data_IF_144274215224
#
_entry.id   IF_144274215224
#
_cell.length_a   1.000
_cell.length_b   1.000
_cell.length_c   1.000
_cell.angle_alpha   90.00
_cell.angle_beta   90.00
_cell.angle_gamma   90.00
#
_symmetry.space_group_name_H-M   'P 1'
#
loop_
_entity.id
_entity.type
_entity.pdbx_description
1 polymer ?
#
# COMPACT_ATOMS: atom_id res chain seq x y z
N UNK A 1 -41.49 -46.54 -12.15
CA UNK A 1 -41.08 -45.09 -11.28
C UNK A 1 -40.11 -44.48 -12.27
N UNK A 2 -41.09 -43.64 -12.68
CA UNK A 2 -39.62 -42.65 -13.63
C UNK A 2 -39.36 -41.45 -12.72
N UNK A 3 -38.26 -41.40 -12.89
CA UNK A 3 -37.80 -40.11 -12.30
C UNK A 3 -37.75 -38.91 -13.02
N UNK A 4 -39.07 -38.38 -12.83
CA UNK A 4 -39.01 -37.23 -13.76
C UNK A 4 -38.28 -36.00 -12.82
N UNK A 5 -36.83 -36.15 -12.93
CA UNK A 5 -36.14 -34.96 -12.42
C UNK A 5 -36.70 -33.43 -13.63
N UNK A 6 -37.33 -32.86 -13.37
CA UNK A 6 -37.83 -31.35 -14.10
C UNK A 6 -36.46 -31.11 -14.90
N UNK A 7 -36.75 -31.36 -15.80
CA UNK A 7 -34.78 -30.29 -16.48
C UNK A 7 -34.54 -28.91 -15.62
N UNK A 8 -33.56 -28.49 -15.00
CA UNK A 8 -33.79 -27.68 -14.82
C UNK A 8 -33.37 -26.69 -15.43
N UNK A 9 -33.34 -24.70 -15.56
CA UNK A 9 -33.73 -24.05 -16.54
C UNK A 9 -32.17 -23.37 -16.23
N UNK A 10 -31.80 -22.82 -16.97
CA UNK A 10 -30.77 -21.87 -16.69
C UNK A 10 -31.33 -20.96 -15.46
N UNK A 11 -32.30 -20.17 -16.22
CA UNK A 11 -32.91 -18.94 -14.92
C UNK A 11 -33.17 -19.67 -13.62
N UNK A 12 -33.64 -20.84 -13.80
CA UNK A 12 -33.00 -21.03 -11.95
C UNK A 12 -31.81 -20.95 -11.06
N UNK A 13 -30.72 -20.69 -11.65
CA UNK A 13 -29.61 -20.22 -11.62
C UNK A 13 -29.18 -18.80 -11.02
N UNK A 14 -30.08 -17.86 -11.95
CA UNK A 14 -29.62 -16.03 -12.60
C UNK A 14 -30.00 -15.41 -11.10
N UNK A 15 -29.26 -14.75 -10.82
CA UNK A 15 -29.14 -13.54 -9.84
C UNK A 15 -29.04 -12.59 -10.08
N UNK A 16 -30.09 -11.67 -10.15
CA UNK A 16 -30.44 -9.86 -10.60
C UNK A 16 -30.26 -9.47 -9.33
N UNK A 17 -30.10 -9.57 -8.31
CA UNK A 17 -29.17 -8.71 -7.10
C UNK A 17 -28.48 -9.53 -5.82
N UNK A 18 -27.70 -8.52 -5.03
CA UNK A 18 -27.46 -7.14 -5.28
C UNK A 18 -26.82 -6.52 -6.57
N UNK A 19 -26.91 -5.46 -7.32
CA UNK A 19 -26.59 -4.78 -8.67
C UNK A 19 -25.50 -4.55 -8.43
N UNK A 20 -24.35 -4.43 -9.04
CA UNK A 20 -23.01 -4.03 -8.87
C UNK A 20 -23.20 -2.77 -8.97
N UNK A 21 -22.82 -1.77 -8.08
CA UNK A 21 -22.44 -0.29 -8.40
C UNK A 21 -22.10 -0.06 -9.62
N UNK A 22 -21.77 0.99 -10.43
CA UNK A 22 -21.59 1.22 -11.86
C UNK A 22 -20.08 2.62 -11.56
N UNK A 23 -18.85 2.09 -11.87
CA UNK A 23 -17.62 2.43 -11.75
C UNK A 23 -17.04 2.98 -13.15
N UNK A 24 -17.02 4.45 -13.39
CA UNK A 24 -15.90 4.54 -14.82
C UNK A 24 -14.55 4.46 -14.40
N UNK A 25 -14.06 3.94 -15.30
CA UNK A 25 -12.49 3.64 -14.66
C UNK A 25 -11.64 4.79 -15.29
N UNK A 26 -10.54 4.86 -14.62
CA UNK A 26 -9.55 5.85 -15.26
C UNK A 26 -8.71 5.88 -16.99
N UNK A 27 -9.03 6.94 -17.26
CA UNK A 27 -8.76 6.83 -18.99
C UNK A 27 -7.52 5.79 -19.44
N UNK A 28 -6.69 5.74 -18.84
CA UNK A 28 -5.97 5.10 -19.03
C UNK A 28 -4.97 4.39 -17.58
N UNK A 29 -4.42 2.96 -17.47
CA UNK A 29 -3.99 2.24 -16.70
C UNK A 29 -3.48 3.17 -15.87
N UNK A 30 -3.78 2.47 -14.76
CA UNK A 30 -3.18 3.71 -13.20
C UNK A 30 -3.97 4.93 -12.83
N UNK A 31 -5.04 5.63 -13.44
CA UNK A 31 -5.77 6.76 -13.42
C UNK A 31 -6.75 6.20 -12.23
N UNK A 32 -7.28 7.28 -11.53
CA UNK A 32 -7.94 6.82 -10.62
C UNK A 32 -9.48 6.33 -11.53
N UNK A 33 -10.66 6.20 -10.57
CA UNK A 33 -11.31 5.54 -11.48
C UNK A 33 -12.42 6.14 -10.43
N UNK A 34 -13.76 6.39 -10.94
CA UNK A 34 -14.72 7.74 -10.51
C UNK A 34 -15.48 7.22 -9.15
N UNK A 35 -14.91 6.33 -8.14
CA UNK A 35 -15.80 6.01 -7.41
C UNK A 35 -14.14 5.63 -6.06
N UNK A 36 -12.92 6.38 -6.41
CA UNK A 36 -11.69 6.62 -5.65
C UNK A 36 -11.66 7.82 -5.00
N UNK A 37 -10.88 7.82 -4.04
CA UNK A 37 -10.55 8.58 -3.26
C UNK A 37 -9.00 9.14 -3.61
N UNK A 38 -8.66 10.72 -4.18
CA UNK A 38 -7.76 11.14 -4.59
C UNK A 38 -6.88 11.17 -3.51
N UNK A 39 -6.04 10.51 -3.07
CA UNK A 39 -4.89 10.89 -1.76
C UNK A 39 -3.99 11.86 -2.14
N UNK A 40 -3.36 11.48 -3.41
CA UNK A 40 -2.84 12.79 -4.44
C UNK A 40 -2.25 12.75 -5.85
N UNK A 41 -2.88 14.01 -6.30
CA UNK A 41 -2.44 13.97 -7.87
C UNK A 41 -1.79 15.43 -8.43
N UNK A 42 -1.09 15.87 -7.32
CA UNK A 42 -0.65 17.65 -7.28
C UNK A 42 -1.72 18.86 -7.56
N UNK A 43 -3.19 18.26 -7.36
CA UNK A 43 -4.10 19.41 -7.48
C UNK A 43 -4.20 20.40 -5.70
N UNK A 44 -4.56 19.50 -4.83
CA UNK A 44 -4.67 19.72 -3.30
C UNK A 44 -3.36 19.93 -2.68
N UNK A 45 -1.98 19.90 -3.80
CA UNK A 45 -0.98 19.52 -2.23
C UNK A 45 -1.44 18.42 -1.60
N UNK A 46 -1.10 18.53 0.11
CA UNK A 46 -1.35 17.67 0.97
C UNK A 46 -2.27 17.77 2.08
N UNK A 47 -3.38 18.04 1.00
CA UNK A 47 -4.69 18.24 2.51
C UNK A 47 -4.94 16.74 2.54
N UNK A 48 -4.81 15.68 2.04
CA UNK A 48 -5.26 14.45 2.79
C UNK A 48 -4.55 13.76 3.77
N UNK A 49 -3.42 14.44 3.69
CA UNK A 49 -2.30 14.37 4.76
C UNK A 49 -2.26 15.09 6.07
N UNK A 50 -1.65 14.43 7.02
CA UNK A 50 -0.76 14.70 7.94
C UNK A 50 0.53 14.26 8.43
N UNK A 51 0.99 15.12 9.55
CA UNK A 51 2.11 14.54 9.94
C UNK A 51 1.99 13.61 11.26
N UNK A 52 2.89 12.52 10.90
CA UNK A 52 2.34 11.08 12.12
C UNK A 52 3.22 11.46 13.86
N UNK A 53 4.15 12.41 13.82
CA UNK A 53 4.21 12.80 15.17
C UNK A 53 3.32 13.44 15.73
N UNK A 54 2.63 14.86 15.00
CA UNK A 54 2.27 15.68 15.85
C UNK A 54 1.12 15.85 15.65
N UNK A 55 0.49 15.27 14.55
CA UNK A 55 -1.42 15.34 13.67
C UNK A 55 -1.21 16.64 12.88
N UNK A 56 -0.43 17.27 12.72
CA UNK A 56 -0.48 19.07 11.89
C UNK A 56 -0.48 18.80 10.53
N UNK A 57 -0.42 19.47 9.98
CA UNK A 57 -0.51 19.54 8.45
C UNK A 57 1.06 18.78 8.17
N UNK A 58 0.91 17.95 6.62
CA UNK A 58 2.19 16.99 6.34
C UNK A 58 3.17 18.24 5.71
N UNK A 59 4.60 17.94 5.62
CA UNK A 59 5.34 19.04 5.59
C UNK A 59 6.43 18.81 4.62
N UNK A 60 6.08 17.61 3.50
CA UNK A 60 6.34 17.08 2.82
C UNK A 60 6.73 17.85 1.27
N UNK A 61 7.53 17.67 0.44
CA UNK A 61 7.89 18.78 -1.01
C UNK A 61 6.79 18.59 -1.67
N UNK A 62 5.88 19.50 -2.61
CA UNK A 62 5.15 19.35 -3.32
C UNK A 62 5.85 20.52 -4.43
N UNK A 63 5.76 19.46 -5.90
CA UNK A 63 6.36 20.52 -7.11
C UNK A 63 5.27 19.88 -8.04
N UNK A 64 4.51 20.19 -8.51
CA UNK A 64 3.37 20.16 -9.57
C UNK A 64 2.53 18.64 -8.59
N UNK A 65 2.52 17.54 -9.83
CA UNK A 65 1.94 16.36 -9.63
C UNK A 65 3.10 15.32 -8.67
N UNK A 66 4.05 16.20 -8.29
CA UNK A 66 4.91 15.04 -7.39
C UNK A 66 5.26 15.76 -6.07
N UNK A 67 5.16 14.78 -4.90
CA UNK A 67 5.44 15.02 -4.00
C UNK A 67 6.45 14.35 -3.41
N UNK A 68 7.59 15.17 -3.36
CA UNK A 68 8.73 14.43 -2.73
C UNK A 68 8.80 14.67 -1.27
N UNK A 69 9.60 13.34 -0.59
CA UNK A 69 9.82 12.69 1.03
C UNK A 69 10.67 14.20 1.63
N UNK A 70 10.24 14.76 2.57
CA UNK A 70 10.96 15.46 3.52
C UNK A 70 11.30 15.02 4.21
N UNK A 71 12.38 14.07 4.67
CA UNK A 71 13.36 13.25 5.74
C UNK A 71 13.67 14.66 7.17
N UNK A 72 13.70 15.85 7.15
CA UNK A 72 13.67 16.57 8.40
C UNK A 72 12.07 16.46 9.09
N UNK A 73 10.95 16.09 8.38
CA UNK A 73 9.78 16.11 8.82
C UNK A 73 8.99 14.62 9.47
N UNK A 74 9.88 13.43 9.03
CA UNK A 74 9.48 12.13 9.61
C UNK A 74 8.15 11.97 8.20
N UNK A 75 7.42 11.00 8.99
CA UNK A 75 6.55 9.96 8.26
C UNK A 75 5.20 11.02 8.70
N UNK A 76 4.09 10.82 7.21
CA UNK A 76 3.10 11.17 7.13
C UNK A 76 2.21 10.32 6.95
N UNK A 77 0.75 10.76 7.00
CA UNK A 77 -0.41 9.60 7.12
C UNK A 77 -1.57 10.05 6.81
N UNK A 78 -2.46 9.66 6.22
CA UNK A 78 -3.40 10.05 5.01
C UNK A 78 -4.56 10.37 6.75
N UNK A 79 -5.43 11.33 6.39
CA UNK A 79 -6.63 12.04 7.60
C UNK A 79 -7.62 10.74 7.95
N UNK A 80 -8.08 10.20 6.89
CA UNK A 80 -8.97 9.34 6.62
C UNK A 80 -8.36 8.00 6.58
N UNK A 81 -8.89 6.83 7.50
CA UNK A 81 -8.72 5.89 8.15
C UNK A 81 -9.54 4.40 7.03
N UNK A 82 -9.06 3.72 6.68
CA UNK A 82 -9.21 2.84 5.76
C UNK A 82 -9.57 0.96 6.49
N UNK A 83 -10.34 0.33 6.43
CA UNK A 83 -10.75 -0.69 6.24
C UNK A 83 -10.09 -1.57 5.11
N UNK A 84 -10.90 -2.53 4.44
CA UNK A 84 -10.53 -3.04 3.33
C UNK A 84 -10.57 -2.28 2.02
N UNK A 85 -9.73 -2.20 1.20
CA UNK A 85 -9.22 -1.09 -0.10
C UNK A 85 -8.28 -1.65 -1.00
N UNK A 86 -8.33 -0.83 -2.08
CA UNK A 86 -7.34 -1.07 -3.28
C UNK A 86 -6.56 -0.05 -3.29
N UNK A 87 -5.68 0.44 -3.45
CA UNK A 87 -4.33 1.26 -3.33
C UNK A 87 -3.65 0.96 -4.75
N UNK A 88 -3.45 2.62 -5.63
CA UNK A 88 -2.55 2.64 -6.67
C UNK A 88 -1.63 4.23 -6.07
N UNK A 89 -0.82 3.41 -6.21
CA UNK A 89 0.92 4.37 -5.96
C UNK A 89 2.26 4.47 -6.65
N UNK A 90 2.81 5.44 -7.10
CA UNK A 90 3.47 5.78 -7.65
C UNK A 90 4.92 6.28 -7.17
N UNK A 91 6.05 5.72 -6.95
CA UNK A 91 7.22 6.30 -6.49
C UNK A 91 8.19 6.11 -7.79
N UNK A 92 9.31 7.10 -7.53
CA UNK A 92 10.30 7.47 -7.95
C UNK A 92 11.58 7.29 -7.20
N UNK A 93 12.73 6.27 -7.22
CA UNK A 93 14.13 6.50 -7.15
C UNK A 93 14.87 8.49 -7.92
N UNK A 94 15.13 9.04 -7.57
CA UNK A 94 16.20 10.06 -7.96
C UNK A 94 17.12 9.56 -8.49
N UNK A 95 17.45 10.30 -10.18
CA UNK A 95 18.95 9.67 -10.91
C UNK A 95 20.35 9.54 -10.18
N UNK A 96 20.79 10.63 -9.38
CA UNK A 96 21.58 10.59 -8.92
C UNK A 96 21.27 10.34 -7.21
N UNK A 97 20.65 8.97 -6.88
CA UNK A 97 20.81 8.44 -6.04
C UNK A 97 21.76 7.53 -4.97
N UNK A 98 22.36 7.56 -4.20
CA UNK A 98 23.79 7.25 -3.56
C UNK A 98 23.34 6.01 -2.19
N UNK A 99 24.34 5.56 -1.90
CA UNK A 99 23.86 4.58 -1.13
C UNK A 99 24.09 2.97 -1.37
N UNK A 100 23.76 2.16 -0.19
CA UNK A 100 23.62 0.33 -0.64
C UNK A 100 22.88 -0.32 0.47
N UNK A 101 22.03 -1.10 -0.02
CA UNK A 101 21.13 -1.96 1.00
C UNK A 101 19.97 -0.96 1.33
N UNK A 102 19.49 -0.99 2.90
CA UNK A 102 18.32 -0.07 3.14
C UNK A 102 18.93 1.47 2.79
N UNK A 103 19.82 2.06 2.62
CA UNK A 103 20.46 3.09 2.95
C UNK A 103 20.26 3.47 1.49
N UNK A 104 19.47 2.94 0.62
CA UNK A 104 19.54 3.89 -0.94
C UNK A 104 18.06 3.79 -1.55
N UNK A 105 17.53 5.00 -0.87
CA UNK A 105 16.17 5.12 -1.05
C UNK A 105 15.00 4.47 -0.54
N UNK A 106 15.07 5.00 0.44
CA UNK A 106 14.46 3.74 1.19
C UNK A 106 13.38 4.43 1.88
N UNK A 107 12.26 4.09 2.22
CA UNK A 107 10.47 4.40 2.22
C UNK A 107 9.70 3.14 2.14
N UNK A 108 8.34 3.66 2.91
CA UNK A 108 7.59 2.57 2.96
C UNK A 108 6.20 2.74 2.92
N UNK A 109 4.98 2.11 2.27
CA UNK A 109 3.77 2.33 2.51
C UNK A 109 3.65 1.03 3.01
N UNK A 110 2.78 2.01 4.71
CA UNK A 110 2.19 0.78 5.44
C UNK A 110 0.80 1.21 5.56
N UNK A 111 0.49 0.05 5.09
CA UNK A 111 -1.24 -0.50 4.59
C UNK A 111 -2.09 0.06 5.58
N UNK A 112 -1.90 -0.06 6.59
CA UNK A 112 -2.42 0.25 8.25
C UNK A 112 -1.24 1.15 9.00
N UNK A 113 -1.40 2.02 9.33
CA UNK A 113 -0.59 3.06 10.31
C UNK A 113 -1.57 2.75 11.85
N UNK A 114 -0.74 2.29 12.85
CA UNK A 114 -1.31 1.75 14.03
C UNK A 114 -0.89 2.46 15.22
N UNK A 115 0.16 3.52 15.10
CA UNK A 115 0.80 4.02 15.70
C UNK A 115 1.99 5.37 15.03
N UNK A 116 2.78 6.16 16.38
CA UNK A 116 4.15 6.80 15.80
C UNK A 116 4.74 6.04 15.27
N UNK A 117 6.03 7.07 14.22
CA UNK A 117 6.90 6.23 14.00
C UNK A 117 6.38 4.90 13.05
N UNK A 118 7.60 3.89 12.71
CA UNK A 118 7.30 3.10 11.84
C UNK A 118 6.17 1.73 12.34
N UNK A 119 5.48 2.01 13.39
CA UNK A 119 4.07 1.10 13.88
C UNK A 119 3.37 0.70 12.85
N UNK A 120 2.87 0.03 11.94
CA UNK A 120 2.09 -0.42 11.25
C UNK A 120 2.65 -2.09 10.12
N UNK A 121 1.98 -1.88 8.99
CA UNK A 121 2.17 -2.98 8.26
C UNK A 121 2.88 -2.83 7.20
N UNK A 122 3.75 -2.48 6.65
CA UNK A 122 4.61 -2.04 5.71
C UNK A 122 4.84 -2.80 4.58
N UNK A 123 4.47 -2.56 3.21
CA UNK A 123 5.02 -2.33 2.08
C UNK A 123 6.07 -1.72 1.65
N UNK A 124 7.39 -2.38 1.77
CA UNK A 124 8.83 -1.74 1.40
C UNK A 124 8.59 -1.12 0.27
N UNK A 125 9.16 0.35 0.24
CA UNK A 125 9.89 0.94 -0.95
C UNK A 125 11.26 1.06 -0.98
N UNK A 126 12.21 0.73 -1.49
CA UNK A 126 13.63 0.74 -1.77
C UNK A 126 14.33 0.82 -2.96
N UNK A 127 15.48 1.81 -3.82
CA UNK A 127 15.96 1.19 -4.77
C UNK A 127 16.56 -0.14 -4.93
N UNK A 128 15.97 -1.17 -4.98
CA UNK A 128 16.15 -2.58 -5.43
C UNK A 128 16.89 -2.74 -6.86
N UNK A 129 17.34 -2.05 -7.58
CA UNK A 129 17.51 -1.83 -8.75
C UNK A 129 19.00 -2.01 -8.43
N UNK A 130 19.72 -3.10 -9.35
CA UNK A 130 21.36 -3.37 -9.08
C UNK A 130 21.89 -3.28 -7.36
N UNK A 131 20.91 -3.15 -6.46
CA UNK A 131 21.19 -3.04 -5.29
C UNK A 131 21.41 -4.53 -4.10
N UNK A 132 21.72 -4.76 -3.74
CA UNK A 132 21.90 -6.03 -2.60
C UNK A 132 21.56 -5.49 -1.39
N UNK A 133 20.50 -6.32 -0.87
CA UNK A 133 19.92 -6.56 0.54
C UNK A 133 19.12 -7.63 1.34
N UNK A 134 18.67 -8.02 2.03
CA UNK A 134 18.14 -8.64 2.83
C UNK A 134 16.94 -8.95 1.59
N UNK A 135 16.34 -10.13 1.32
CA UNK A 135 15.84 -10.02 0.34
C UNK A 135 13.96 -9.70 1.00
N UNK A 136 14.07 -10.47 2.31
CA UNK A 136 13.25 -9.91 3.13
C UNK A 136 12.21 -8.51 3.34
N UNK A 137 13.51 -7.50 2.96
CA UNK A 137 13.40 -6.31 3.19
C UNK A 137 13.58 -5.51 1.87
N UNK A 138 13.46 -6.00 0.43
CA UNK A 138 13.38 -5.30 -0.17
C UNK A 138 12.24 -4.79 -0.87
N UNK A 139 12.42 -3.91 -2.44
CA UNK A 139 11.19 -3.63 -2.69
C UNK A 139 10.45 -4.44 -3.25
N UNK A 140 8.91 -4.19 -2.82
CA UNK A 140 8.10 -5.29 -3.07
C UNK A 140 7.70 -6.09 -1.81
N UNK A 141 8.48 -6.15 -0.87
CA UNK A 141 8.53 -7.25 0.43
C UNK A 141 7.67 -6.86 1.37
N UNK A 142 6.44 -7.51 2.07
CA UNK A 142 5.74 -7.63 3.43
C UNK A 142 7.31 -7.07 4.49
N UNK A 143 7.65 -5.76 4.80
CA UNK A 143 8.90 -5.87 5.24
C UNK A 143 8.81 -7.23 6.64
N UNK A 144 10.35 -7.88 6.00
CA UNK A 144 10.39 -8.81 7.21
C UNK A 144 9.97 -10.24 7.63
N UNK A 145 8.55 -10.13 6.90
CA UNK A 145 7.61 -11.37 6.76
C UNK A 145 8.20 -12.22 5.28
N UNK A 146 7.58 -11.22 4.27
CA UNK A 146 7.35 -12.30 2.84
C UNK A 146 8.38 -11.58 1.96
N UNK A 147 8.99 -12.37 1.13
CA UNK A 147 9.86 -12.14 -0.19
C UNK A 147 9.27 -11.98 -1.09
N UNK A 148 8.93 -10.75 -2.14
CA UNK A 148 8.46 -10.97 -3.05
C UNK A 148 8.97 -11.62 -4.07
N UNK A 149 7.62 -12.46 -4.43
CA UNK A 149 7.97 -13.31 -6.00
C UNK A 149 9.32 -12.69 -6.78
N UNK A 150 9.27 -11.90 -7.16
CA UNK A 150 9.91 -11.09 -8.05
C UNK A 150 10.86 -9.98 -7.71
N UNK A 151 11.59 -9.53 -8.56
CA UNK A 151 12.41 -7.76 -8.18
C UNK A 151 11.60 -7.17 -10.12
N UNK A 152 10.83 -6.36 -9.79
CA UNK A 152 10.60 -5.74 -11.21
C UNK A 152 11.20 -4.36 -10.87
N UNK A 153 12.15 -3.99 -10.04
CA UNK A 153 12.16 -2.59 -10.25
C UNK A 153 12.69 -1.60 -11.27
N UNK A 154 12.34 -0.78 -11.67
CA UNK A 154 12.73 0.11 -12.78
C UNK A 154 14.11 0.83 -12.29
N UNK A 155 15.21 0.98 -12.76
CA UNK A 155 16.47 1.62 -12.94
C UNK A 155 16.10 3.44 -12.05
N UNK A 156 16.92 3.95 -11.33
CA UNK A 156 16.45 5.53 -10.76
C UNK A 156 16.56 6.55 -12.11
N UNK A 157 15.55 7.46 -11.65
CA UNK A 157 14.93 8.36 -12.39
C UNK A 157 13.35 7.74 -13.29
N UNK A 158 13.17 6.53 -12.96
CA UNK A 158 11.84 6.08 -13.58
C UNK A 158 10.60 5.83 -12.71
N UNK A 159 9.73 5.71 -12.95
CA UNK A 159 8.64 5.62 -12.02
C UNK A 159 7.88 4.31 -12.07
N UNK A 160 8.21 3.64 -10.83
CA UNK A 160 7.64 2.86 -10.27
C UNK A 160 6.28 2.41 -9.58
N UNK A 161 5.56 1.66 -9.97
CA UNK A 161 3.72 1.53 -9.52
C UNK A 161 3.49 0.31 -8.61
N UNK A 162 3.39 0.33 -7.72
CA UNK A 162 2.05 -0.54 -7.00
C UNK A 162 0.68 -0.19 -7.05
N UNK A 163 0.17 -1.71 -7.53
CA UNK A 163 -1.36 -1.81 -7.28
C UNK A 163 -1.20 -2.70 -6.15
N UNK A 164 -2.25 -2.09 -4.81
CA UNK A 164 -2.02 -3.04 -3.73
C UNK A 164 -3.71 -3.42 -3.28
N UNK A 165 -4.32 -4.51 -3.18
CA UNK A 165 -5.25 -5.14 -2.48
C UNK A 165 -4.79 -5.11 -0.97
N UNK A 166 -5.80 -4.36 -0.35
CA UNK A 166 -5.43 -4.72 1.43
C UNK A 166 -6.97 -5.23 2.15
N UNK A 167 -6.60 -6.63 2.62
CA UNK A 167 -8.14 -6.72 3.47
C UNK A 167 -7.06 -6.67 5.07
N UNK A 168 -7.97 -5.68 5.51
CA UNK A 168 -7.79 -5.52 7.33
C UNK A 168 -8.00 -6.41 8.09
N UNK A 169 -7.02 -6.95 8.99
CA UNK A 169 -7.28 -7.79 10.54
C UNK A 169 -8.38 -7.39 11.22
N UNK A 170 -9.47 -8.39 11.85
CA UNK A 170 -10.54 -8.37 12.16
C UNK A 170 -10.30 -8.91 13.70
N UNK A 171 -10.85 -8.65 14.86
CA UNK A 171 -10.72 -9.06 16.12
C UNK A 171 -11.57 -9.26 16.71
N UNK A 172 -12.23 -9.98 18.13
CA UNK A 172 -12.68 -9.90 19.20
C UNK A 172 -12.21 -9.45 20.18
N UNK A 173 -12.27 -8.12 20.88
CA UNK A 173 -11.59 -7.83 21.94
C UNK A 173 -10.53 -7.36 21.34
N UNK A 174 -9.31 -8.26 21.77
CA UNK A 174 -7.89 -8.01 21.54
C UNK A 174 -7.17 -9.20 20.80
N UNK A 175 -7.92 -10.35 20.95
CA UNK A 175 -7.96 -11.73 20.28
C UNK A 175 -8.48 -11.28 18.61
N UNK A 176 -7.24 -12.21 17.86
CA UNK A 176 -7.31 -11.87 16.42
C UNK A 176 -8.29 -12.89 15.93
N UNK A 177 -9.16 -12.56 15.10
CA UNK A 177 -10.22 -13.34 14.56
C UNK A 177 -10.14 -13.91 13.17
N UNK A 178 -9.91 -12.38 12.07
CA UNK A 178 -9.05 -12.93 10.63
C UNK A 178 -7.74 -11.95 10.82
N UNK A 179 -6.87 -12.74 10.64
CA UNK A 179 -5.47 -11.67 9.81
C UNK A 179 -5.52 -11.18 8.41
N UNK A 180 -4.74 -10.19 8.47
CA UNK A 180 -5.04 -8.90 7.45
C UNK A 180 -4.40 -9.56 5.83
N UNK A 181 -4.59 -9.29 4.81
CA UNK A 181 -4.27 -10.33 3.54
C UNK A 181 -3.61 -8.96 2.80
N UNK A 182 -2.77 -9.24 1.84
CA UNK A 182 -2.17 -8.74 0.92
C UNK A 182 -2.12 -9.12 -0.52
N UNK A 183 -2.50 -8.60 -1.57
CA UNK A 183 -2.08 -8.63 -2.83
C UNK A 183 -1.19 -7.36 -3.10
N UNK A 184 0.09 -7.77 -4.00
CA UNK A 184 1.03 -6.42 -4.45
C UNK A 184 1.20 -6.29 -5.95
N UNK A 185 1.16 -6.16 -6.51
CA UNK A 185 1.45 -5.66 -8.41
C UNK A 185 2.29 -4.78 -8.43
N UNK A 186 3.45 -5.09 -8.15
CA UNK A 186 4.95 -3.74 -8.67
C UNK A 186 5.33 -4.34 -10.42
N UNK A 187 4.86 -2.64 -10.91
CA UNK A 187 4.82 -2.53 -12.10
C UNK A 187 4.43 -3.70 -13.41
N UNK A 188 3.33 -3.93 -12.71
CA UNK A 188 2.98 -4.99 -13.67
C UNK A 188 2.48 -6.34 -13.44
N UNK A 189 4.19 -6.75 -12.21
CA UNK A 189 4.40 -8.31 -12.31
C UNK A 189 4.22 -8.63 -11.10
N UNK A 190 3.00 -9.64 -10.20
CA UNK A 190 2.29 -10.03 -9.21
C UNK A 190 3.34 -10.46 -8.11
N UNK A 191 3.49 -9.49 -7.23
CA UNK A 191 5.14 -9.48 -6.15
C UNK A 191 4.99 -10.40 -4.88
N UNK A 192 3.15 -10.20 -4.55
CA UNK A 192 2.85 -10.54 -3.44
C UNK A 192 1.48 -11.36 -3.94
N UNK A 193 0.97 -12.32 -3.60
CA UNK A 193 -0.23 -13.43 -3.98
C UNK A 193 -1.33 -13.15 -2.75
N UNK A 194 -2.41 -12.73 -2.26
CA UNK A 194 -3.00 -12.57 -0.85
C UNK A 194 -2.33 -13.41 0.02
N UNK A 195 -1.12 -12.85 0.37
CA UNK A 195 -0.29 -13.63 1.56
C UNK A 195 -1.37 -12.91 2.62
N UNK A 196 -1.16 -14.16 4.25
CA UNK A 196 -1.71 -13.87 5.04
C UNK A 196 -0.73 -13.35 6.41
N UNK A 197 -0.66 -11.80 6.57
CA UNK A 197 0.32 -11.48 7.22
C UNK A 197 0.29 -12.00 9.05
N UNK A 198 1.32 -11.91 9.57
CA UNK A 198 1.64 -12.34 10.65
C UNK A 198 1.61 -11.49 11.69
N UNK A 199 0.71 -10.44 11.55
CA UNK A 199 0.98 -9.34 12.31
C UNK A 199 1.86 -7.66 12.01
N UNK A 200 1.48 -6.76 12.62
CA UNK A 200 2.38 -5.36 12.32
C UNK A 200 3.95 -5.45 11.82
N UNK A 201 4.50 -5.36 10.81
CA UNK A 201 5.85 -5.77 10.82
C UNK A 201 7.01 -5.02 11.81
N UNK A 202 8.05 -5.88 11.67
CA UNK A 202 8.91 -5.42 12.70
C UNK A 202 10.44 -5.29 12.49
N UNK A 203 11.20 -4.16 12.72
CA UNK A 203 12.66 -4.00 12.60
C UNK A 203 13.48 -5.46 13.59
N UNK A 204 12.92 -5.01 14.75
CA UNK A 204 13.20 -6.00 15.92
C UNK A 204 12.30 -7.17 16.27
N UNK A 205 12.78 -8.47 16.32
CA UNK A 205 11.31 -9.07 16.79
C UNK A 205 10.64 -9.98 16.03
N UNK A 206 9.90 -10.85 16.82
CA UNK A 206 8.58 -11.57 15.38
C UNK A 206 7.11 -10.55 15.50
N UNK A 207 6.69 -10.54 13.95
CA UNK A 207 5.97 -10.03 14.12
C UNK A 207 4.56 -10.59 14.82
N UNK A 208 3.86 -10.20 14.99
CA UNK A 208 2.67 -10.77 16.19
C UNK A 208 1.11 -9.46 16.42
N UNK A 209 0.16 -10.45 15.84
CA UNK A 209 -1.00 -9.61 16.27
C UNK A 209 -1.35 -9.08 18.18
N UNK A 210 -0.41 -8.28 18.76
CA UNK A 210 -0.32 -8.43 20.04
C UNK A 210 -1.68 -7.36 20.60
N UNK A 211 -2.43 -6.31 20.06
CA UNK A 211 -3.20 -5.44 20.37
C UNK A 211 -4.32 -5.21 19.31
N UNK A 212 -5.52 -5.21 19.35
CA UNK A 212 -6.50 -4.99 18.24
C UNK A 212 -6.20 -3.83 17.79
N UNK A 213 -6.82 -3.31 16.72
CA UNK A 213 -6.87 -2.33 15.73
C UNK A 213 -8.31 -2.32 14.81
N UNK A 214 -8.50 -0.83 14.17
CA UNK A 214 -9.94 -1.00 13.46
C UNK A 214 -9.14 -0.65 12.41
N UNK A 215 -10.49 0.12 10.96
CA UNK A 215 -9.63 1.27 10.70
C UNK A 215 -8.04 1.85 10.16
N UNK A 216 -7.33 2.03 9.98
CA UNK A 216 -6.02 2.56 9.86
C UNK A 216 -5.53 3.88 9.06
N UNK A 217 -5.48 4.51 9.26
CA UNK A 217 -4.41 5.42 8.23
C UNK A 217 -3.65 4.58 6.72
N UNK A 218 -3.23 5.24 5.51
CA UNK A 218 -2.33 5.07 5.06
C UNK A 218 -0.74 5.75 5.59
N UNK A 219 -0.19 4.91 5.40
CA UNK A 219 1.71 5.61 6.14
C UNK A 219 2.08 5.91 4.94
N UNK A 220 3.29 7.12 4.76
CA UNK A 220 4.50 7.06 4.20
C UNK A 220 5.12 7.35 4.84
N UNK A 221 6.82 6.38 5.02
CA UNK A 221 7.94 6.53 5.14
C UNK A 221 9.00 7.53 5.43
N UNK A 222 9.21 8.50 5.76
CA UNK A 222 10.67 9.41 5.46
C UNK A 222 11.95 8.19 6.13
N UNK A 223 12.61 7.40 5.83
CA UNK A 223 13.46 7.10 6.56
C UNK A 223 14.54 7.29 6.77
N UNK A 224 14.78 7.68 7.65
CA UNK A 224 16.37 8.92 8.09
C UNK A 224 17.70 8.49 7.70
N UNK A 225 17.75 7.39 6.53
CA UNK A 225 19.01 7.09 5.90
C UNK A 225 19.48 8.55 5.45
N UNK A 226 21.06 9.22 4.54
CA UNK A 226 21.40 10.01 3.89
C UNK A 226 21.34 10.02 2.66
N UNK A 227 20.23 8.87 2.01
CA UNK A 227 20.24 8.73 0.64
C UNK A 227 19.15 9.84 0.09
N UNK A 228 19.39 10.67 -0.75
CA UNK A 228 18.82 10.81 -1.88
C UNK A 228 16.88 10.97 -1.55
N UNK A 229 16.05 12.14 -1.42
CA UNK A 229 14.44 11.63 -1.21
C UNK A 229 14.26 11.38 -2.16
N UNK A 230 12.87 9.87 -2.31
CA UNK A 230 12.34 9.57 -3.32
C UNK A 230 10.81 10.43 -3.88
N UNK A 231 10.21 10.25 -4.46
CA UNK A 231 8.93 10.99 -5.00
C UNK A 231 8.29 9.79 -4.90
N UNK A 232 6.89 10.71 -4.67
CA UNK A 232 5.39 10.09 -5.08
C UNK A 232 4.35 10.86 -5.81
N UNK A 233 3.85 10.05 -6.53
CA UNK A 233 2.50 10.79 -7.59
C UNK A 233 1.76 9.69 -7.49
N UNK A 234 0.61 10.25 -8.16
CA UNK A 234 -0.76 9.20 -8.44
C UNK A 234 -1.17 8.57 -7.90
N UNK A 235 -1.38 8.86 -6.41
CA UNK A 235 -1.94 8.24 -5.14
C UNK A 235 -3.40 8.54 -5.22
N UNK A 236 -4.36 7.19 -5.01
CA UNK A 236 -5.68 6.68 -4.92
C UNK A 236 -5.94 5.81 -3.96
N UNK A 237 -7.35 5.82 -3.68
CA UNK A 237 -7.46 4.52 -2.86
C UNK A 237 -9.06 4.34 -3.39
N UNK A 238 -9.58 3.45 -3.34
CA UNK A 238 -11.19 3.19 -3.08
C UNK A 238 -11.29 2.03 -2.23
N UNK A 239 -12.53 1.56 -0.84
CA UNK A 239 -12.79 0.97 -0.24
C UNK A 239 -13.52 0.00 -1.05
N UNK A 240 -13.47 -1.21 -0.48
CA UNK A 240 -13.93 -2.16 -1.12
C UNK A 240 -15.06 -2.68 0.32
N UNK A 241 -15.96 -3.41 0.21
CA UNK A 241 -16.97 -3.67 1.11
C UNK A 241 -17.04 -5.19 0.75
#
# INVERSE_FOLDING_TARGET
MANAQQAAKPEDTEKWEPVPPVVTPGKVMGDAPSDAVILFNGKTGLSEWVDVASGDAAKWDVKGDVLTVNKQYGNIETKKKFGNYQLHIEWKVPANISGTGQARGNSGVFLASIGKGDDGYELQVLDSYNNKTYVNGMAGSIYKQFIPLANPTRPPGSWNVYDVIWTAPTFDGDQLKTPARVTVIFNGVLVENNVELLGPTQYIGKPGYRKAHGDSPIKLQAHGDKSEPLSFRNIWVREIK
#
